data_IF_543657814804
#
_entry.id   IF_543657814804
#
_cell.length_a   1.000
_cell.length_b   1.000
_cell.length_c   1.000
_cell.angle_alpha   90.00
_cell.angle_beta   90.00
_cell.angle_gamma   90.00
#
_symmetry.space_group_name_H-M   'P 1'
#
loop_
_entity.id
_entity.type
_entity.pdbx_description
1 polymer ?
#
# COMPACT_ATOMS: atom_id res chain seq x y z
N UNK A 1 0.32 17.76 -34.34
CA UNK A 1 -1.08 17.52 -34.16
C UNK A 1 -0.77 16.34 -33.19
N UNK A 2 -0.31 15.75 -32.27
CA UNK A 2 0.31 14.67 -31.70
C UNK A 2 -0.80 14.02 -31.02
N UNK A 3 -1.17 12.73 -31.89
CA UNK A 3 -2.37 12.04 -31.63
C UNK A 3 -2.26 11.35 -29.80
N UNK A 4 -3.33 11.35 -28.86
CA UNK A 4 -2.64 10.49 -27.65
C UNK A 4 -3.28 9.47 -27.78
N UNK A 5 -1.64 8.70 -27.29
CA UNK A 5 -1.97 7.06 -27.11
C UNK A 5 -3.80 6.78 -26.57
N UNK A 6 -4.37 5.80 -26.44
CA UNK A 6 -5.27 5.31 -26.00
C UNK A 6 -4.83 4.84 -24.09
N UNK A 7 -5.62 5.29 -23.53
CA UNK A 7 -5.41 4.94 -22.13
C UNK A 7 -5.07 3.61 -21.90
N UNK A 8 -4.88 2.53 -21.59
CA UNK A 8 -4.78 1.51 -21.41
C UNK A 8 -5.96 1.10 -20.29
N UNK A 9 -6.79 0.20 -21.00
CA UNK A 9 -8.24 -0.17 -19.86
C UNK A 9 -7.36 -0.30 -18.54
N UNK A 10 -7.91 -0.07 -17.70
CA UNK A 10 -7.94 -0.02 -16.16
C UNK A 10 -8.49 -1.60 -15.69
N UNK A 11 -7.19 -2.57 -16.18
CA UNK A 11 -7.38 -3.96 -15.15
C UNK A 11 -8.31 -3.84 -14.25
N UNK A 12 -9.39 -4.57 -14.64
CA UNK A 12 -10.15 -5.14 -13.47
C UNK A 12 -9.56 -6.30 -12.43
N UNK A 13 -9.71 -5.63 -11.59
CA UNK A 13 -9.40 -6.63 -10.01
C UNK A 13 -9.47 -8.28 -10.52
N UNK A 14 -10.41 -8.99 -11.39
CA UNK A 14 -10.79 -10.04 -11.64
C UNK A 14 -9.38 -10.60 -12.66
N UNK A 15 -8.97 -9.62 -13.27
CA UNK A 15 -7.82 -10.29 -13.84
C UNK A 15 -6.26 -10.09 -13.81
N UNK A 16 -6.25 -9.24 -12.57
CA UNK A 16 -4.72 -9.62 -11.59
C UNK A 16 -4.94 -10.59 -11.49
N UNK A 17 -5.93 -11.46 -10.30
CA UNK A 17 -6.15 -12.67 -9.82
C UNK A 17 -5.93 -13.33 -10.81
N UNK A 18 -5.95 -13.74 -11.71
CA UNK A 18 -5.92 -14.64 -12.87
C UNK A 18 -3.62 -14.34 -12.96
N UNK A 19 -3.35 -13.42 -13.24
CA UNK A 19 -1.56 -12.79 -13.04
C UNK A 19 -1.29 -13.70 -11.60
N UNK A 20 -2.02 -13.35 -10.50
CA UNK A 20 -1.54 -13.87 -9.45
C UNK A 20 -1.17 -15.33 -9.40
N UNK A 21 -1.81 -16.59 -10.34
CA UNK A 21 -1.57 -17.66 -10.13
C UNK A 21 -0.05 -17.76 -11.07
N UNK A 22 0.03 -17.14 -12.30
CA UNK A 22 1.72 -17.02 -13.35
C UNK A 22 2.74 -16.67 -12.30
N UNK A 23 1.99 -15.63 -11.07
CA UNK A 23 3.16 -15.42 -10.26
C UNK A 23 3.67 -16.52 -9.41
N UNK A 24 3.02 -17.26 -8.94
CA UNK A 24 3.50 -18.53 -8.21
C UNK A 24 4.34 -19.27 -9.08
N UNK A 25 3.94 -20.05 -9.96
CA UNK A 25 4.76 -20.56 -10.86
C UNK A 25 6.18 -19.81 -11.03
N UNK A 26 6.21 -18.68 -11.14
CA UNK A 26 7.41 -18.05 -11.57
C UNK A 26 8.01 -17.97 -10.54
N UNK A 27 7.82 -17.92 -9.36
CA UNK A 27 8.47 -18.10 -8.00
C UNK A 27 9.23 -19.55 -7.74
N UNK A 28 8.46 -21.05 -8.49
CA UNK A 28 9.04 -22.08 -8.31
C UNK A 28 10.28 -21.91 -8.92
N UNK A 29 10.49 -21.28 -10.38
CA UNK A 29 11.19 -21.49 -11.07
C UNK A 29 12.51 -20.43 -10.82
N UNK A 30 12.37 -19.45 -10.41
CA UNK A 30 13.70 -18.53 -9.34
C UNK A 30 14.27 -19.32 -8.55
N UNK A 31 13.77 -19.85 -6.88
CA UNK A 31 14.18 -20.91 -6.31
C UNK A 31 14.78 -22.27 -7.02
N UNK A 32 14.79 -22.79 -8.08
CA UNK A 32 15.63 -23.70 -8.62
C UNK A 32 16.60 -23.34 -9.40
N UNK A 33 16.80 -21.85 -9.63
CA UNK A 33 18.08 -21.23 -9.96
C UNK A 33 19.01 -20.98 -8.60
N UNK A 34 18.52 -21.17 -7.38
CA UNK A 34 19.39 -20.72 -6.14
C UNK A 34 18.95 -18.94 -5.91
N UNK A 35 17.85 -18.36 -6.12
CA UNK A 35 17.78 -16.91 -5.62
C UNK A 35 17.80 -16.78 -3.95
N UNK A 36 18.81 -16.32 -3.70
CA UNK A 36 18.91 -15.63 -2.57
C UNK A 36 18.84 -14.02 -1.85
N UNK A 37 18.00 -13.53 -2.25
CA UNK A 37 17.40 -12.39 -2.07
C UNK A 37 16.44 -12.05 -1.60
N UNK A 38 15.94 -10.92 -1.34
CA UNK A 38 14.33 -10.08 -1.02
C UNK A 38 13.62 -10.39 -2.12
N UNK A 39 12.33 -10.94 -1.64
CA UNK A 39 10.99 -10.50 -2.13
C UNK A 39 10.23 -9.08 -1.55
N UNK A 40 9.81 -8.39 -2.80
CA UNK A 40 9.24 -7.37 -2.19
C UNK A 40 7.69 -8.29 -3.54
N UNK A 41 6.83 -8.24 -2.28
CA UNK A 41 5.39 -8.52 -2.83
C UNK A 41 4.55 -7.11 -3.11
N UNK A 42 3.75 -6.96 -4.02
CA UNK A 42 2.61 -6.02 -4.20
C UNK A 42 1.92 -5.87 -4.83
N UNK A 43 1.53 -7.47 -5.53
CA UNK A 43 0.68 -7.99 -6.13
C UNK A 43 -1.07 -8.05 -4.76
N UNK A 44 -2.21 -7.92 -5.22
CA UNK A 44 -2.94 -8.03 -4.73
C UNK A 44 -3.65 -9.60 -4.75
N UNK A 45 -4.15 -10.01 -3.49
CA UNK A 45 -4.23 -10.01 -2.67
C UNK A 45 -2.19 -9.78 -1.86
N UNK A 46 -2.36 -8.41 -1.17
CA UNK A 46 -0.97 -8.69 -1.09
C UNK A 46 -0.47 -9.73 0.56
N UNK A 47 -1.48 -9.70 1.53
CA UNK A 47 -1.58 -10.37 2.76
C UNK A 47 -1.15 -11.78 2.11
N UNK A 48 -2.61 -12.66 2.02
CA UNK A 48 -2.32 -13.67 0.94
C UNK A 48 -1.18 -13.71 0.46
N UNK A 49 -0.53 -13.53 -0.77
CA UNK A 49 0.09 -14.03 -1.79
C UNK A 49 1.74 -13.33 -1.07
N UNK A 50 2.35 -12.54 -0.04
CA UNK A 50 3.19 -12.74 0.41
C UNK A 50 3.21 -13.65 1.51
N UNK A 51 2.55 -14.62 2.28
CA UNK A 51 2.54 -15.40 3.07
C UNK A 51 2.71 -17.25 2.36
N UNK A 52 2.15 -16.80 0.64
CA UNK A 52 2.25 -17.47 -0.05
C UNK A 52 3.67 -17.75 -0.57
N UNK A 53 4.27 -16.68 -1.08
CA UNK A 53 5.49 -16.37 -0.97
C UNK A 53 6.58 -16.93 -0.16
N UNK A 54 6.49 -17.06 0.73
CA UNK A 54 6.84 -16.81 2.21
C UNK A 54 7.31 -19.02 1.93
N UNK A 55 5.84 -19.32 2.29
CA UNK A 55 6.21 -21.05 2.25
C UNK A 55 6.18 -21.68 1.10
N UNK A 56 6.09 -20.95 -0.07
CA UNK A 56 6.38 -21.57 -1.21
C UNK A 56 8.32 -21.18 -1.34
N UNK A 57 8.64 -20.06 -1.11
CA UNK A 57 9.96 -19.98 -1.30
C UNK A 57 11.20 -20.67 -0.41
N UNK A 58 10.73 -20.99 1.02
CA UNK A 58 11.58 -21.74 1.78
C UNK A 58 12.48 -20.92 2.37
N UNK A 59 12.03 -19.53 2.12
CA UNK A 59 13.47 -18.82 2.42
C UNK A 59 12.49 -18.11 3.98
N UNK A 60 13.50 -17.72 4.63
CA UNK A 60 13.36 -17.06 6.06
C UNK A 60 12.62 -15.91 5.79
N UNK A 61 11.43 -15.76 7.17
CA UNK A 61 10.57 -14.83 7.10
C UNK A 61 10.96 -13.55 6.51
N UNK A 62 11.86 -12.81 7.36
CA UNK A 62 12.48 -11.70 7.01
C UNK A 62 13.08 -11.42 5.75
N UNK A 63 12.72 -12.31 4.51
CA UNK A 63 13.61 -11.82 3.42
C UNK A 63 12.23 -12.03 2.23
N UNK A 64 11.05 -11.89 3.03
CA UNK A 64 9.60 -11.85 2.03
C UNK A 64 8.94 -10.78 2.69
N UNK A 65 8.68 -9.60 1.88
CA UNK A 65 8.26 -8.26 2.63
C UNK A 65 7.14 -7.81 1.56
N UNK A 66 5.64 -7.82 2.28
CA UNK A 66 4.66 -7.32 1.50
C UNK A 66 4.54 -6.02 1.65
N UNK A 67 4.19 -5.23 0.33
CA UNK A 67 3.95 -3.63 0.21
C UNK A 67 3.07 -3.19 1.37
N UNK A 68 2.18 -4.44 1.34
CA UNK A 68 1.34 -4.17 2.74
C UNK A 68 -0.04 -2.81 2.80
N UNK A 69 -0.01 -1.88 3.49
CA UNK A 69 -0.39 -0.67 3.72
C UNK A 69 0.35 0.66 2.94
N UNK A 70 1.40 0.49 2.97
CA UNK A 70 2.22 1.66 2.70
C UNK A 70 1.13 2.46 1.87
N UNK A 71 0.96 2.18 0.50
CA UNK A 71 0.24 3.37 0.02
C UNK A 71 -1.14 3.64 0.27
N UNK A 72 -1.46 3.02 1.16
CA UNK A 72 -3.26 3.70 2.11
C UNK A 72 -2.35 4.38 3.16
N UNK A 73 -1.37 4.66 3.98
CA UNK A 73 -0.48 5.32 4.91
C UNK A 73 0.05 6.71 4.02
N UNK A 74 0.45 6.25 3.05
CA UNK A 74 1.06 7.69 1.91
C UNK A 74 -0.43 8.71 1.59
N UNK A 75 -1.39 8.03 1.13
CA UNK A 75 -3.02 8.76 1.18
C UNK A 75 -3.30 9.34 2.28
N UNK A 76 -3.43 8.66 3.38
CA UNK A 76 -3.47 9.51 4.90
C UNK A 76 -3.00 10.35 4.66
N UNK A 77 -1.40 10.12 4.81
CA UNK A 77 -0.66 11.61 5.19
C UNK A 77 -0.76 12.48 4.10
N UNK A 78 -1.26 12.39 2.65
CA UNK A 78 -1.33 13.44 1.85
C UNK A 78 -2.67 13.62 2.13
N UNK A 79 -3.92 13.37 2.36
CA UNK A 79 -5.34 13.59 2.98
C UNK A 79 -4.84 14.55 4.25
N UNK A 80 -4.69 14.08 5.36
CA UNK A 80 -4.33 15.09 6.33
C UNK A 80 -3.02 16.35 6.11
N UNK A 81 -2.45 15.96 5.81
CA UNK A 81 -1.47 17.57 4.95
C UNK A 81 -2.33 18.17 4.30
N UNK A 82 -3.58 17.82 3.61
CA UNK A 82 -4.37 18.93 3.02
C UNK A 82 -4.87 19.43 4.12
N UNK A 83 -5.79 18.61 5.15
CA UNK A 83 -6.49 19.30 5.77
C UNK A 83 -5.89 20.26 6.77
N UNK A 84 -4.55 20.49 7.70
CA UNK A 84 -3.96 20.74 8.07
C UNK A 84 -3.32 21.66 7.61
N UNK A 85 -3.08 22.05 5.87
CA UNK A 85 -2.25 22.55 5.07
C UNK A 85 -0.53 22.70 5.68
N UNK A 86 0.17 21.44 5.87
CA UNK A 86 1.33 21.00 5.99
C UNK A 86 2.01 20.84 5.22
N UNK A 87 3.20 20.20 4.65
CA UNK A 87 3.60 19.31 3.98
C UNK A 87 3.56 17.36 4.19
N UNK A 88 3.01 17.02 3.45
CA UNK A 88 2.73 15.96 3.80
C UNK A 88 4.20 15.00 4.07
N UNK A 89 4.89 15.16 4.09
CA UNK A 89 6.86 14.89 4.53
C UNK A 89 6.72 15.07 6.06
N UNK A 90 5.40 16.02 6.61
CA UNK A 90 5.62 16.40 7.87
C UNK A 90 4.49 15.50 9.12
N UNK A 91 3.93 14.98 8.04
CA UNK A 91 2.61 14.58 8.70
C UNK A 91 2.90 12.86 8.84
N UNK A 92 3.20 12.29 10.20
CA UNK A 92 3.34 11.05 10.49
C UNK A 92 2.31 10.45 10.63
N UNK A 93 1.55 9.97 10.28
CA UNK A 93 0.56 8.62 10.77
C UNK A 93 0.89 7.59 9.53
N UNK A 94 0.14 6.55 10.62
CA UNK A 94 0.15 4.76 9.69
C UNK A 94 -0.81 4.32 9.56
N UNK A 95 -0.90 3.47 8.61
CA UNK A 95 -2.25 2.30 8.91
C UNK A 95 -2.04 1.29 8.99
N UNK A 96 -2.35 0.06 9.71
CA UNK A 96 -2.17 -1.32 9.91
C UNK A 96 -3.27 -2.04 9.56
N UNK A 97 -2.61 -3.48 9.60
CA UNK A 97 -3.86 -4.52 9.48
C UNK A 97 -3.76 -5.12 8.01
N UNK A 98 -4.90 -5.60 7.61
CA UNK A 98 -5.19 -6.20 5.93
C UNK A 98 -5.23 -5.16 5.26
N UNK A 99 -4.44 -5.48 4.30
CA UNK A 99 -4.94 -4.19 2.90
C UNK A 99 -6.27 -4.38 2.21
N UNK A 100 -7.15 -3.41 2.86
CA UNK A 100 -8.53 -3.74 1.90
C UNK A 100 -9.35 -2.85 3.16
N UNK A 101 -10.64 -3.66 3.45
CA UNK A 101 -11.40 -2.79 4.09
C UNK A 101 -11.15 -3.40 5.98
N UNK A 102 -10.72 -3.93 6.10
CA UNK A 102 -9.94 -4.38 7.37
C UNK A 102 -9.03 -3.49 8.02
N UNK A 103 -8.29 -2.50 7.14
CA UNK A 103 -7.15 -1.64 7.42
C UNK A 103 -7.80 -0.86 8.93
N UNK A 104 -6.44 -0.31 9.69
CA UNK A 104 -6.93 0.70 10.56
C UNK A 104 -5.76 1.54 10.93
N UNK A 105 -6.18 3.07 10.69
CA UNK A 105 -5.47 4.18 11.18
C UNK A 105 -5.08 4.59 12.09
N UNK A 106 -3.92 4.60 13.30
CA UNK A 106 -3.46 4.79 14.40
C UNK A 106 -3.07 6.01 14.56
N UNK A 107 -4.49 6.71 15.21
CA UNK A 107 -4.62 8.00 15.24
C UNK A 107 -4.01 8.18 16.67
N UNK A 108 -3.38 7.21 17.62
CA UNK A 108 -2.95 7.68 18.95
C UNK A 108 -1.51 8.05 18.57
N UNK A 109 -1.01 7.36 17.17
CA UNK A 109 0.57 7.70 17.15
C UNK A 109 0.69 8.66 15.67
N UNK A 110 -0.26 9.36 15.76
CA UNK A 110 -0.46 10.33 14.32
C UNK A 110 0.05 11.25 14.91
N UNK A 111 0.81 12.08 14.13
CA UNK A 111 1.80 13.38 14.85
C UNK A 111 1.96 14.27 13.79
N UNK A 112 2.04 15.60 13.65
CA UNK A 112 2.27 16.83 12.29
C UNK A 112 3.48 17.41 12.88
N UNK A 113 4.57 16.87 12.70
CA UNK A 113 6.08 17.05 12.97
C UNK A 113 6.24 16.45 14.40
N UNK A 114 6.38 17.26 15.51
CA UNK A 114 6.53 17.13 16.58
C UNK A 114 5.39 16.98 17.72
N UNK A 115 4.25 17.53 17.17
CA UNK A 115 3.18 17.20 18.29
C UNK A 115 1.93 16.34 17.52
N UNK A 116 1.53 15.74 18.51
CA UNK A 116 -0.02 15.05 18.33
C UNK A 116 -1.12 15.74 17.91
N UNK A 117 -1.47 15.10 16.66
CA UNK A 117 -2.61 15.76 15.73
C UNK A 117 -3.75 16.12 16.76
N UNK A 118 -4.15 15.01 18.12
CA UNK A 118 -4.97 15.54 18.60
C UNK A 118 -5.04 16.67 19.47
N UNK A 119 -3.77 17.56 19.40
CA UNK A 119 -3.45 18.69 19.62
C UNK A 119 -3.72 19.80 18.93
N UNK A 120 -4.47 19.59 17.89
CA UNK A 120 -4.87 20.90 17.10
C UNK A 120 -6.14 20.59 17.13
N UNK A 121 -7.00 19.78 17.94
CA UNK A 121 -8.26 20.05 17.93
C UNK A 121 -9.06 19.12 16.45
N UNK A 122 -9.75 17.98 16.56
CA UNK A 122 -9.88 17.49 15.59
C UNK A 122 -11.62 18.38 14.77
N UNK A 123 -10.82 19.84 14.42
CA UNK A 123 -11.78 20.72 13.02
C UNK A 123 -11.39 19.58 11.84
N UNK A 124 -11.92 18.92 11.60
CA UNK A 124 -12.53 18.17 9.89
C UNK A 124 -12.97 19.81 9.79
N UNK A 125 -12.46 20.90 9.01
CA UNK A 125 -12.92 21.31 8.12
C UNK A 125 -13.79 20.72 7.24
N UNK A 126 -15.21 20.72 6.88
CA UNK A 126 -16.07 20.06 6.01
C UNK A 126 -15.50 20.13 4.44
N UNK A 127 -15.03 18.51 3.84
CA UNK A 127 -14.23 18.56 2.81
C UNK A 127 -15.40 19.04 2.38
N UNK A 128 -15.14 20.39 1.42
CA UNK A 128 -16.19 21.26 0.73
C UNK A 128 -16.22 20.04 -0.02
N UNK A 129 -17.59 19.51 -0.24
CA UNK A 129 -18.19 18.96 -1.69
C UNK A 129 -18.01 19.81 -3.17
N UNK A 130 -16.84 19.48 -3.88
CA UNK A 130 -16.89 20.23 -5.19
C UNK A 130 -15.70 19.06 -5.31
N UNK A 131 -15.39 18.75 -6.81
CA UNK A 131 -16.32 18.72 -7.87
C UNK A 131 -15.56 17.59 -8.89
N UNK A 132 -16.73 16.94 -9.70
CA UNK A 132 -16.75 16.16 -10.56
C UNK A 132 -15.97 16.39 -11.96
#
# INVERSE_FOLDING_TARGET
MTNPHPLTPRLRTSSCCADSKSANTRLIVSLRIGFDGLFLVATNPVDILSYATWKYSGLPAHRVIGSGTILDTARLRYLLSKAYKVNPQNVHAYIIGEHGDSELPVWSHATLGVRPISDYGMHMAPLSKGTV
#
